data_IF_999199636249
#
_entry.id   IF_999199636249
#
_cell.length_a   1.000
_cell.length_b   1.000
_cell.length_c   1.000
_cell.angle_alpha   90.00
_cell.angle_beta   90.00
_cell.angle_gamma   90.00
#
_symmetry.space_group_name_H-M   'P 1'
#
loop_
_entity.id
_entity.type
_entity.pdbx_description
1 polymer ?
#
# COMPACT_ATOMS: atom_id res chain seq x y z
N UNK A 1 -19.29 -8.65 -13.97
CA UNK A 1 -20.07 -9.09 -12.54
C UNK A 1 -20.22 -10.20 -12.80
N UNK A 2 -20.79 -11.65 -11.68
CA UNK A 2 -20.97 -12.10 -11.42
C UNK A 2 -22.87 -11.79 -11.51
N UNK A 3 -23.68 -12.50 -11.85
CA UNK A 3 -25.24 -12.70 -12.37
C UNK A 3 -25.75 -12.14 -10.90
N UNK A 4 -25.38 -12.90 -9.52
CA UNK A 4 -25.60 -12.94 -8.22
C UNK A 4 -24.93 -12.66 -7.18
N UNK A 5 -24.13 -11.66 -7.61
CA UNK A 5 -22.97 -11.19 -6.75
C UNK A 5 -23.52 -10.66 -5.47
N UNK A 6 -23.11 -11.41 -4.19
CA UNK A 6 -23.41 -11.41 -3.10
C UNK A 6 -24.72 -11.97 -2.39
N UNK A 7 -25.34 -13.02 -3.57
CA UNK A 7 -26.46 -14.09 -2.75
C UNK A 7 -26.28 -15.05 -2.56
N UNK A 8 -26.16 -15.35 -1.55
CA UNK A 8 -26.26 -17.67 -0.89
C UNK A 8 -27.50 -17.79 -0.89
N UNK A 9 -27.71 -19.12 -0.29
CA UNK A 9 -28.83 -20.15 0.43
C UNK A 9 -29.96 -19.36 0.08
N UNK A 10 -31.05 -19.35 0.97
CA UNK A 10 -32.66 -18.93 0.07
C UNK A 10 -32.40 -17.73 -0.67
N UNK A 11 -31.72 -16.33 -0.80
CA UNK A 11 -32.05 -15.60 -1.94
C UNK A 11 -31.37 -16.27 -2.66
N UNK A 12 -30.49 -16.72 -3.04
CA UNK A 12 -29.63 -16.82 -4.24
C UNK A 12 -30.63 -18.26 -4.58
N UNK A 13 -31.49 -18.96 -4.31
CA UNK A 13 -32.07 -19.90 -4.90
C UNK A 13 -33.35 -19.07 -5.15
N UNK A 14 -33.99 -18.45 -4.57
CA UNK A 14 -35.25 -17.65 -4.76
C UNK A 14 -35.00 -16.19 -6.44
N UNK A 15 -34.06 -15.98 -6.53
CA UNK A 15 -33.44 -15.62 -7.59
C UNK A 15 -33.40 -16.64 -8.45
N UNK A 16 -32.70 -17.40 -8.52
CA UNK A 16 -32.80 -18.09 -9.72
C UNK A 16 -33.86 -18.90 -10.08
N UNK A 17 -35.16 -19.31 -9.38
CA UNK A 17 -36.04 -19.81 -9.42
C UNK A 17 -37.18 -18.53 -10.09
N UNK A 18 -36.79 -17.55 -9.78
CA UNK A 18 -37.56 -16.17 -10.72
C UNK A 18 -36.92 -15.89 -11.45
N UNK A 19 -35.31 -16.33 -12.26
CA UNK A 19 -35.07 -15.88 -13.49
C UNK A 19 -34.47 -14.71 -13.28
N UNK A 20 -33.92 -14.35 -12.14
CA UNK A 20 -33.80 -12.38 -11.95
C UNK A 20 -32.11 -12.37 -11.42
N UNK A 21 -31.82 -11.13 -12.19
CA UNK A 21 -29.93 -11.23 -11.89
C UNK A 21 -30.24 -10.03 -10.85
N UNK A 22 -29.03 -9.72 -10.20
CA UNK A 22 -27.98 -8.25 -10.26
C UNK A 22 -28.13 -7.48 -11.43
N UNK A 23 -28.88 -6.04 -11.04
CA UNK A 23 -29.01 -5.26 -12.16
C UNK A 23 -30.45 -5.39 -12.67
N UNK A 24 -31.01 -6.29 -12.66
CA UNK A 24 -32.25 -6.04 -13.41
C UNK A 24 -33.58 -5.39 -12.74
N UNK A 25 -34.15 -4.88 -13.31
CA UNK A 25 -35.49 -3.92 -12.55
C UNK A 25 -36.57 -5.09 -12.28
N UNK A 26 -37.08 -4.40 -11.30
CA UNK A 26 -38.25 -5.46 -10.73
C UNK A 26 -39.04 -4.99 -9.78
N UNK A 27 -40.26 -5.22 -10.14
CA UNK A 27 -41.43 -5.23 -9.33
C UNK A 27 -42.01 -5.74 -7.93
N UNK A 28 -41.94 -6.13 -7.15
CA UNK A 28 -42.21 -6.50 -5.84
C UNK A 28 -43.01 -6.44 -5.03
N UNK A 29 -44.13 -7.26 -5.02
CA UNK A 29 -45.48 -7.02 -4.17
C UNK A 29 -44.91 -8.08 -2.91
N UNK A 30 -44.94 -7.12 -1.58
CA UNK A 30 -44.68 -7.53 -0.20
C UNK A 30 -46.07 -7.16 0.32
N UNK A 31 -45.83 -6.72 1.59
CA UNK A 31 -46.62 -5.29 2.64
C UNK A 31 -46.93 -3.90 1.76
N UNK A 32 -46.29 -3.63 0.55
CA UNK A 32 -46.31 -2.98 -0.43
C UNK A 32 -45.94 -3.53 -1.94
N UNK A 33 -46.00 -2.50 -2.61
CA UNK A 33 -45.93 -2.93 -4.06
C UNK A 33 -44.11 -1.62 -4.18
N UNK A 34 -43.34 -2.32 -4.47
CA UNK A 34 -41.77 -2.07 -4.35
C UNK A 34 -41.63 -2.15 -5.60
N UNK A 35 -41.16 -0.98 -6.65
CA UNK A 35 -39.99 -0.61 -8.24
C UNK A 35 -38.58 -0.23 -7.57
N UNK A 36 -38.02 -1.10 -8.50
CA UNK A 36 -36.45 -0.69 -7.84
C UNK A 36 -35.71 -1.95 -8.48
N UNK A 37 -34.28 -1.53 -8.74
CA UNK A 37 -33.28 -2.69 -9.10
C UNK A 37 -32.83 -3.39 -7.95
N UNK A 38 -32.30 -4.79 -8.41
CA UNK A 38 -32.02 -5.56 -7.79
C UNK A 38 -30.49 -5.13 -7.76
N UNK A 39 -29.82 -5.17 -6.29
CA UNK A 39 -28.52 -4.69 -5.97
C UNK A 39 -27.51 -5.62 -5.50
N UNK A 40 -26.20 -6.39 -5.75
CA UNK A 40 -25.53 -7.18 -5.18
C UNK A 40 -26.05 -6.89 -3.45
N UNK A 41 -25.46 -7.67 -3.12
CA UNK A 41 -25.09 -8.34 -1.62
C UNK A 41 -23.97 -8.14 -1.20
N UNK A 42 -23.95 -7.68 0.21
CA UNK A 42 -22.51 -8.26 1.15
C UNK A 42 -22.33 -9.46 1.51
N UNK A 43 -21.38 -10.14 1.12
CA UNK A 43 -21.27 -11.29 0.98
C UNK A 43 -21.39 -12.66 2.30
N UNK A 44 -21.41 -11.80 3.32
CA UNK A 44 -21.77 -12.06 4.64
C UNK A 44 -23.03 -11.65 5.07
N UNK A 45 -23.93 -11.18 4.52
CA UNK A 45 -25.03 -10.95 4.73
C UNK A 45 -26.28 -12.38 5.37
N UNK A 46 -27.20 -11.78 5.77
CA UNK A 46 -28.10 -13.00 5.58
C UNK A 46 -28.39 -13.91 5.01
N UNK A 47 -28.95 -14.51 4.13
CA UNK A 47 -29.50 -15.63 2.94
C UNK A 47 -31.12 -15.28 3.00
N UNK A 48 -32.19 -14.31 4.22
CA UNK A 48 -33.41 -13.98 3.93
C UNK A 48 -33.92 -13.01 2.91
N UNK A 49 -32.94 -12.04 2.76
CA UNK A 49 -33.37 -10.25 1.75
C UNK A 49 -32.34 -10.70 1.23
N UNK A 50 -33.35 -9.71 -0.08
CA UNK A 50 -32.74 -9.58 -1.35
C UNK A 50 -32.73 -7.51 -1.17
N UNK A 51 -31.86 -6.68 -1.69
CA UNK A 51 -31.42 -5.54 -1.19
C UNK A 51 -32.13 -4.76 -2.90
N UNK A 52 -33.00 -3.88 -2.85
CA UNK A 52 -33.27 -3.35 -3.74
C UNK A 52 -33.30 -1.68 -3.59
N UNK A 53 -32.80 -1.19 -4.97
CA UNK A 53 -32.65 -0.01 -5.19
C UNK A 53 -34.16 0.96 -5.44
N UNK A 54 -34.39 1.53 -4.91
CA UNK A 54 -35.97 2.34 -5.11
C UNK A 54 -35.17 3.72 -6.36
N UNK A 55 -36.42 4.24 -7.09
CA UNK A 55 -36.52 5.22 -7.83
C UNK A 55 -35.66 6.32 -7.03
N UNK A 56 -36.10 6.55 -5.88
CA UNK A 56 -35.73 7.73 -4.92
C UNK A 56 -34.16 7.65 -4.97
N UNK A 57 -33.13 6.59 -5.26
CA UNK A 57 -31.80 6.14 -5.17
C UNK A 57 -31.76 5.11 -3.52
N UNK A 58 -32.66 5.42 -2.76
CA UNK A 58 -32.28 4.35 -1.45
C UNK A 58 -32.45 2.83 -1.82
N UNK A 59 -31.24 2.34 -0.84
CA UNK A 59 -31.30 0.89 -0.81
C UNK A 59 -32.40 0.25 0.19
N UNK A 60 -33.26 -0.33 -0.05
CA UNK A 60 -33.80 -1.34 0.91
C UNK A 60 -33.66 -2.80 0.79
N UNK A 61 -33.79 -3.26 2.10
CA UNK A 61 -33.55 -4.98 2.04
C UNK A 61 -35.18 -5.38 2.02
N UNK A 62 -35.39 -6.08 2.00
CA UNK A 62 -36.94 -7.14 1.50
C UNK A 62 -36.97 -8.58 1.46
N UNK A 63 -37.19 -9.06 3.14
CA UNK A 63 -37.25 -10.09 3.47
C UNK A 63 -38.16 -11.17 2.07
N UNK A 64 -37.08 -12.20 1.82
CA UNK A 64 -38.10 -13.10 0.95
C UNK A 64 -39.45 -13.76 1.36
N UNK A 65 -39.67 -14.17 2.58
CA UNK A 65 -40.36 -14.82 2.93
C UNK A 65 -41.71 -14.09 2.96
N UNK A 66 -41.61 -12.74 2.87
CA UNK A 66 -42.87 -11.61 2.69
C UNK A 66 -43.19 -11.26 1.27
N UNK A 67 -42.06 -11.92 0.64
CA UNK A 67 -42.62 -11.57 -0.86
C UNK A 67 -43.88 -11.94 -1.34
N UNK A 68 -44.67 -11.90 -1.76
CA UNK A 68 -45.82 -12.43 -2.71
C UNK A 68 -45.71 -12.64 -3.97
N UNK A 69 -44.90 -11.35 -4.82
CA UNK A 69 -45.23 -11.18 -6.04
C UNK A 69 -43.56 -10.35 -6.62
N UNK A 70 -42.81 -11.28 -7.53
CA UNK A 70 -41.72 -10.49 -8.26
C UNK A 70 -41.78 -10.81 -9.86
N UNK A 71 -41.90 -9.40 -10.42
CA UNK A 71 -41.45 -9.60 -11.71
C UNK A 71 -40.69 -8.50 -12.04
N UNK A 72 -40.15 -9.00 -13.79
CA UNK A 72 -39.16 -8.36 -14.54
C UNK A 72 -39.66 -7.18 -15.09
N UNK A 73 -39.19 -6.19 -14.50
CA UNK A 73 -39.85 -4.59 -15.53
C UNK A 73 -38.71 -4.57 -16.71
N UNK A 74 -37.54 -4.69 -16.50
CA UNK A 74 -36.63 -4.39 -17.42
C UNK A 74 -35.26 -5.53 -17.35
N UNK A 75 -34.39 -6.00 -18.07
CA UNK A 75 -33.36 -6.54 -17.93
C UNK A 75 -32.07 -5.67 -17.91
N UNK A 76 -31.44 -5.92 -17.16
CA UNK A 76 -29.77 -5.17 -17.20
C UNK A 76 -29.07 -5.08 -19.05
N UNK A 77 -29.26 -4.53 -19.52
CA UNK A 77 -28.12 -3.97 -20.75
C UNK A 77 -26.88 -3.49 -20.25
N UNK A 78 -25.90 -4.18 -20.43
CA UNK A 78 -24.38 -3.31 -20.07
C UNK A 78 -24.26 -2.41 -21.36
N UNK A 79 -24.58 -0.79 -21.13
CA UNK A 79 -24.19 0.32 -21.51
C UNK A 79 -23.14 0.55 -21.51
N UNK A 80 -21.34 0.59 -21.87
CA UNK A 80 -20.31 0.82 -21.75
C UNK A 80 -20.13 1.88 -22.65
N UNK A 81 -20.25 3.07 -21.92
CA UNK A 81 -19.69 4.59 -22.02
C UNK A 81 -18.64 4.18 -22.63
N UNK A 82 -18.21 4.92 -24.31
CA UNK A 82 -17.39 5.12 -25.25
C UNK A 82 -16.43 6.07 -24.57
N UNK A 83 -15.31 6.10 -23.59
CA UNK A 83 -14.74 7.30 -23.17
C UNK A 83 -14.34 7.55 -24.96
N UNK A 84 -13.49 8.68 -24.81
CA UNK A 84 -13.32 9.44 -25.37
C UNK A 84 -11.87 9.28 -25.54
N UNK A 85 -10.87 9.83 -26.82
CA UNK A 85 -9.83 9.35 -27.01
C UNK A 85 -8.82 10.63 -26.71
N UNK A 86 -7.75 11.49 -25.46
CA UNK A 86 -7.05 12.01 -25.17
C UNK A 86 -5.99 12.00 -26.46
N UNK A 87 -5.95 13.41 -26.34
CA UNK A 87 -4.78 13.65 -27.96
C UNK A 87 -3.39 13.96 -26.88
N UNK A 88 -2.58 12.91 -27.02
CA UNK A 88 -1.01 13.35 -26.38
C UNK A 88 -0.46 14.28 -27.44
N UNK A 89 -0.28 15.18 -25.85
CA UNK A 89 0.91 16.35 -26.52
C UNK A 89 1.97 16.04 -26.70
N UNK A 90 2.81 15.96 -27.78
CA UNK A 90 4.38 15.82 -27.21
C UNK A 90 5.32 16.68 -27.10
N UNK A 91 4.99 17.41 -26.98
CA UNK A 91 5.85 18.60 -25.72
C UNK A 91 5.61 18.31 -24.19
N UNK A 92 4.65 17.48 -23.59
CA UNK A 92 4.52 17.12 -22.67
C UNK A 92 5.57 15.69 -22.33
N UNK A 93 6.09 15.84 -20.64
CA UNK A 93 6.53 14.67 -19.95
C UNK A 93 5.95 13.68 -20.04
N UNK A 94 5.96 12.15 -20.21
CA UNK A 94 5.21 10.94 -20.31
C UNK A 94 5.28 10.20 -18.92
N UNK A 95 4.31 9.54 -18.26
CA UNK A 95 4.36 9.24 -16.88
C UNK A 95 3.67 7.89 -17.31
N UNK A 96 4.40 6.95 -16.36
CA UNK A 96 3.41 5.50 -16.49
C UNK A 96 3.08 5.36 -15.24
N UNK A 97 1.42 4.91 -14.70
CA UNK A 97 0.83 5.04 -13.82
C UNK A 97 0.60 3.30 -13.81
N UNK A 98 1.15 2.94 -12.77
CA UNK A 98 1.29 0.98 -12.39
C UNK A 98 -0.10 0.91 -11.48
N UNK A 99 -1.43 0.44 -11.79
CA UNK A 99 -2.24 -0.04 -10.35
C UNK A 99 -1.77 -0.91 -9.89
N UNK A 100 -1.71 -1.51 -8.65
CA UNK A 100 -1.62 -2.35 -7.75
C UNK A 100 -2.92 -3.20 -7.02
N UNK A 101 -3.78 -1.81 -7.56
CA UNK A 101 -4.87 -2.03 -6.25
C UNK A 101 -5.28 -0.63 -6.04
N UNK A 102 -5.51 -0.11 -4.82
CA UNK A 102 -6.09 0.77 -3.95
C UNK A 102 -7.22 1.67 -4.54
N UNK A 103 -7.89 2.33 -3.88
CA UNK A 103 -9.21 2.84 -4.92
C UNK A 103 -8.62 4.76 -5.40
N UNK A 104 -7.62 4.87 -5.20
CA UNK A 104 -6.90 6.51 -5.82
C UNK A 104 -7.37 6.46 -7.51
N UNK A 105 -7.17 5.35 -8.01
CA UNK A 105 -7.58 4.89 -9.44
C UNK A 105 -8.91 4.21 -9.29
N UNK A 106 -9.99 4.29 -9.17
CA UNK A 106 -11.38 3.66 -9.15
C UNK A 106 -12.90 4.53 -9.51
N UNK A 107 -13.29 4.32 -10.37
CA UNK A 107 -14.75 4.74 -10.92
C UNK A 107 -15.88 4.29 -9.82
N UNK A 108 -16.56 4.78 -9.16
CA UNK A 108 -18.50 3.84 -8.65
C UNK A 108 -18.91 4.32 -9.91
N UNK A 109 -20.03 3.15 -10.21
CA UNK A 109 -20.87 3.37 -11.17
C UNK A 109 -22.49 3.54 -9.99
N UNK A 110 -22.58 4.75 -10.18
CA UNK A 110 -23.72 5.32 -8.64
C UNK A 110 -25.10 4.48 -9.38
N UNK A 111 -24.86 4.02 -10.56
CA UNK A 111 -26.66 3.08 -10.48
C UNK A 111 -26.60 1.78 -10.18
N UNK A 112 -25.36 1.28 -10.23
CA UNK A 112 -25.21 -0.57 -9.38
C UNK A 112 -24.17 0.18 -8.16
N UNK A 113 -23.75 0.78 -7.71
CA UNK A 113 -23.48 1.03 -6.15
C UNK A 113 -21.32 0.77 -6.64
N UNK A 114 -21.41 -0.09 -7.40
CA UNK A 114 -19.91 -0.63 -7.48
C UNK A 114 -18.93 0.21 -8.08
N UNK A 115 -17.46 -0.16 -7.29
CA UNK A 115 -16.31 0.64 -7.52
C UNK A 115 -15.65 -0.41 -8.12
N UNK A 116 -15.11 0.55 -9.53
CA UNK A 116 -14.20 -0.56 -10.52
C UNK A 116 -13.09 0.18 -10.60
N UNK A 117 -11.69 -0.44 -10.90
CA UNK A 117 -10.53 0.38 -10.94
C UNK A 117 -10.55 0.95 -12.44
N UNK A 118 -9.92 1.88 -12.27
CA UNK A 118 -9.60 2.45 -13.70
C UNK A 118 -8.31 1.98 -14.62
N UNK A 119 -8.70 1.07 -16.14
CA UNK A 119 -8.41 0.37 -16.67
C UNK A 119 -7.15 1.03 -17.70
N UNK A 120 -7.63 2.40 -17.83
CA UNK A 120 -6.74 2.81 -18.83
C UNK A 120 -6.54 4.56 -18.25
N UNK A 121 -5.91 5.28 -19.05
CA UNK A 121 -5.37 6.55 -19.58
C UNK A 121 -5.99 7.80 -19.90
N UNK A 122 -7.32 7.14 -20.41
CA UNK A 122 -8.45 7.87 -20.56
C UNK A 122 -9.61 8.16 -19.67
N UNK A 123 -9.82 6.77 -19.02
CA UNK A 123 -10.69 6.73 -17.98
C UNK A 123 -9.67 7.66 -16.39
N UNK A 124 -8.38 7.32 -16.66
CA UNK A 124 -7.92 8.39 -15.69
C UNK A 124 -8.04 10.10 -15.76
N UNK A 125 -7.51 10.42 -17.13
CA UNK A 125 -8.17 11.86 -17.65
C UNK A 125 -9.50 11.92 -17.31
N UNK A 126 -10.78 11.20 -17.82
CA UNK A 126 -11.64 11.59 -17.21
C UNK A 126 -12.20 12.19 -16.32
N UNK A 127 -11.37 11.17 -14.69
CA UNK A 127 -11.30 11.28 -13.55
C UNK A 127 -10.94 12.01 -12.37
N UNK A 128 -9.35 12.72 -13.50
CA UNK A 128 -8.85 14.02 -13.18
C UNK A 128 -7.92 14.62 -13.63
N UNK A 129 -8.83 16.06 -15.28
CA UNK A 129 -8.40 16.02 -16.39
C UNK A 129 -7.80 16.82 -16.45
N UNK A 130 -6.95 17.76 -14.92
CA UNK A 130 -5.48 18.32 -14.72
C UNK A 130 -4.30 17.67 -15.13
N UNK A 131 -4.13 16.25 -14.99
CA UNK A 131 -3.36 15.54 -15.52
C UNK A 131 -3.00 15.83 -16.67
N UNK A 132 -3.58 16.13 -18.08
CA UNK A 132 -3.66 16.02 -19.47
C UNK A 132 -2.60 17.60 -19.32
N UNK A 133 -2.78 18.49 -18.69
CA UNK A 133 -2.22 19.71 -18.67
C UNK A 133 -0.86 19.43 -18.51
N UNK A 134 0.07 18.67 -17.76
CA UNK A 134 1.11 18.45 -17.11
C UNK A 134 1.91 16.97 -17.59
N UNK A 135 1.39 16.23 -17.93
CA UNK A 135 1.48 15.18 -18.42
C UNK A 135 1.53 14.32 -19.43
N UNK A 136 1.47 13.25 -20.52
CA UNK A 136 0.72 12.43 -21.53
C UNK A 136 1.32 11.07 -20.19
N UNK A 137 -0.32 10.52 -19.51
CA UNK A 137 0.07 9.37 -18.96
C UNK A 137 -0.27 8.48 -19.52
N UNK A 138 0.53 7.30 -19.23
CA UNK A 138 0.15 5.66 -19.64
C UNK A 138 -0.07 5.30 -17.87
N UNK A 139 -1.18 4.22 -18.43
CA UNK A 139 -1.86 3.31 -17.47
C UNK A 139 -1.68 1.77 -17.49
N UNK A 140 -1.09 1.23 -16.73
CA UNK A 140 -1.77 -0.26 -16.78
C UNK A 140 -1.66 -0.67 -15.51
N UNK A 141 -3.05 -1.88 -15.71
CA UNK A 141 -2.78 -2.74 -14.17
C UNK A 141 -2.04 -3.67 -13.82
N UNK A 142 -1.02 -4.14 -13.08
CA UNK A 142 -0.32 -4.97 -12.68
C UNK A 142 -1.02 -5.90 -12.13
N UNK A 143 -1.77 -5.60 -11.01
CA UNK A 143 -2.68 -6.31 -10.26
C UNK A 143 -3.75 -5.41 -9.53
N UNK A 144 -4.80 -6.17 -9.02
CA UNK A 144 -5.37 -5.17 -7.89
C UNK A 144 -5.86 -6.26 -6.83
N UNK A 145 -5.19 -5.55 -5.57
CA UNK A 145 -5.24 -6.34 -4.22
C UNK A 145 -5.40 -5.11 -3.17
N UNK A 146 -6.18 -5.73 -2.36
CA UNK A 146 -6.15 -4.74 -0.86
C UNK A 146 -4.87 -4.55 -0.69
N UNK A 147 -4.36 -3.38 -0.16
CA UNK A 147 -3.24 -3.25 0.84
C UNK A 147 -2.75 -4.34 1.99
N UNK A 148 -3.64 -4.26 2.75
CA UNK A 148 -3.97 -5.37 4.05
C UNK A 148 -3.14 -7.15 3.67
N UNK A 149 -4.04 -7.05 2.29
CA UNK A 149 -3.62 -8.44 1.43
C UNK A 149 -1.99 -8.55 0.97
N UNK A 150 -1.64 -7.51 0.20
CA UNK A 150 -0.16 -7.29 -0.11
C UNK A 150 0.70 -8.27 0.17
N UNK A 151 0.91 -9.33 -0.14
CA UNK A 151 2.61 -9.56 0.01
C UNK A 151 3.27 -9.47 -0.52
N UNK A 152 4.54 -10.59 -0.21
CA UNK A 152 6.26 -10.10 -0.64
C UNK A 152 6.20 -10.63 -2.18
N UNK A 153 5.23 -12.13 -2.37
CA UNK A 153 5.21 -11.92 -3.93
C UNK A 153 4.89 -10.85 -5.04
N UNK A 154 4.07 -9.43 -4.50
CA UNK A 154 3.38 -8.80 -5.05
C UNK A 154 4.82 -7.33 -5.15
N UNK A 155 5.35 -7.53 -4.09
CA UNK A 155 6.94 -6.60 -4.23
C UNK A 155 7.76 -7.20 -5.20
N UNK A 156 7.55 -8.63 -5.37
CA UNK A 156 8.77 -9.05 -6.11
C UNK A 156 8.24 -8.77 -7.91
N UNK A 157 6.57 -9.05 -8.28
CA UNK A 157 6.02 -8.62 -9.60
C UNK A 157 6.10 -6.73 -9.72
N UNK A 158 6.26 -5.91 -8.60
CA UNK A 158 6.18 -4.78 -8.79
C UNK A 158 7.80 -4.60 -9.40
N UNK A 159 8.41 -4.86 -8.59
CA UNK A 159 10.36 -4.16 -8.93
C UNK A 159 10.56 -5.13 -10.48
N UNK A 160 10.14 -6.61 -10.26
CA UNK A 160 10.74 -6.87 -11.90
C UNK A 160 9.97 -6.20 -13.00
N UNK A 161 8.72 -5.52 -12.78
CA UNK A 161 8.21 -4.71 -13.74
C UNK A 161 8.76 -3.24 -13.97
N UNK A 162 9.22 -2.43 -12.87
CA UNK A 162 9.94 -1.75 -12.78
C UNK A 162 10.58 -1.74 -13.49
N UNK A 163 11.90 -2.86 -13.13
CA UNK A 163 13.12 -2.94 -13.81
C UNK A 163 13.25 -3.09 -15.48
N UNK A 164 11.67 -3.82 -15.90
CA UNK A 164 11.20 -3.89 -17.36
C UNK A 164 11.27 -2.49 -17.96
N UNK A 165 11.05 -1.84 -17.02
CA UNK A 165 11.20 -0.03 -17.33
C UNK A 165 12.09 0.82 -17.60
N UNK A 166 13.79 -0.08 -17.16
CA UNK A 166 14.46 0.60 -16.74
C UNK A 166 15.25 1.63 -17.54
N UNK A 167 15.43 1.50 -18.73
CA UNK A 167 15.90 1.51 -20.04
C UNK A 167 14.49 2.92 -20.56
N UNK A 168 13.38 2.94 -20.23
CA UNK A 168 12.18 3.19 -21.12
C UNK A 168 12.49 5.02 -20.83
N UNK A 169 11.60 5.75 -21.69
CA UNK A 169 11.40 7.51 -21.74
C UNK A 169 10.94 8.07 -21.02
N UNK A 170 10.45 7.17 -19.95
CA UNK A 170 9.13 8.06 -18.61
C UNK A 170 9.76 8.54 -17.79
N UNK A 171 9.79 10.27 -17.92
CA UNK A 171 10.26 11.10 -16.62
C UNK A 171 9.90 10.36 -15.23
N UNK A 172 8.95 9.72 -15.11
CA UNK A 172 8.55 9.36 -14.04
C UNK A 172 7.66 8.00 -13.90
N UNK A 173 7.56 7.00 -12.72
CA UNK A 173 6.78 5.78 -12.81
C UNK A 173 5.71 6.17 -11.20
N UNK A 174 4.39 6.19 -11.49
CA UNK A 174 3.63 6.30 -10.52
C UNK A 174 3.11 4.66 -9.67
N UNK A 175 3.20 4.36 -9.02
CA UNK A 175 2.66 3.13 -8.30
C UNK A 175 1.23 3.89 -7.26
N UNK A 176 -0.16 2.82 -8.33
CA UNK A 176 -1.23 3.86 -7.54
C UNK A 176 -1.12 2.33 -6.42
N UNK A 177 -1.23 2.61 -5.15
CA UNK A 177 -0.99 1.48 -4.14
C UNK A 177 -2.38 1.68 -2.65
N UNK A 178 -2.70 0.61 -2.59
CA UNK A 178 -3.56 0.89 -0.74
C UNK A 178 -2.56 1.52 0.38
N UNK A 179 -3.38 1.94 1.08
CA UNK A 179 -2.65 2.66 2.13
C UNK A 179 -1.98 2.22 3.37
N UNK A 180 -2.45 1.49 3.51
CA UNK A 180 -1.82 0.43 4.86
C UNK A 180 -0.65 -0.16 4.65
N UNK A 181 -0.51 -0.78 3.28
CA UNK A 181 1.21 -1.20 3.92
C UNK A 181 1.85 -0.71 2.80
N UNK A 182 2.00 0.77 2.51
CA UNK A 182 2.27 1.26 0.63
C UNK A 182 4.06 1.49 1.36
N UNK A 183 3.72 1.77 2.74
CA UNK A 183 5.62 2.08 3.43
C UNK A 183 6.37 0.86 3.11
N UNK A 184 5.89 -0.43 3.63
CA UNK A 184 6.67 -1.74 3.33
C UNK A 184 6.82 -1.77 2.05
N UNK A 185 6.23 -1.44 1.07
CA UNK A 185 6.42 -1.90 -0.28
C UNK A 185 7.20 -1.27 -1.08
N UNK A 186 7.22 0.30 -0.42
CA UNK A 186 8.40 1.48 -0.67
C UNK A 186 9.78 1.14 -0.21
N UNK A 187 9.58 0.74 0.84
CA UNK A 187 10.79 0.21 1.20
C UNK A 187 11.80 -1.05 0.57
N UNK A 188 11.00 -2.03 0.44
CA UNK A 188 11.25 -3.29 -0.62
C UNK A 188 11.65 -3.13 -1.63
N UNK A 189 11.13 -1.50 -2.74
CA UNK A 189 11.46 -1.29 -3.92
C UNK A 189 12.67 -0.24 -3.61
N UNK A 190 13.09 0.44 -2.93
CA UNK A 190 14.16 1.14 -2.37
C UNK A 190 15.28 0.37 -2.26
N UNK A 191 15.09 -0.78 -1.89
CA UNK A 191 16.55 -1.96 -1.47
C UNK A 191 16.20 -2.97 -2.42
N UNK A 192 15.57 -3.04 -3.79
CA UNK A 192 15.32 -4.02 -4.56
C UNK A 192 15.68 -3.67 -6.02
N UNK A 193 15.77 -2.03 -6.01
CA UNK A 193 16.24 -1.06 -7.27
C UNK A 193 17.31 0.07 -6.98
N UNK A 194 18.08 -0.68 -6.39
CA UNK A 194 19.24 0.35 -6.20
C UNK A 194 19.78 1.38 -7.39
N UNK A 195 19.85 2.55 -6.90
CA UNK A 195 20.66 2.88 -8.14
C UNK A 195 19.34 3.27 -9.79
N UNK A 196 18.01 2.82 -9.44
CA UNK A 196 17.03 3.10 -10.58
C UNK A 196 17.39 4.00 -11.10
N UNK A 197 17.06 4.47 -12.23
CA UNK A 197 17.15 5.40 -12.90
C UNK A 197 16.05 6.90 -13.51
N UNK A 198 14.88 6.01 -13.11
CA UNK A 198 13.86 6.72 -13.45
C UNK A 198 13.04 6.86 -11.80
N UNK A 199 12.61 8.66 -11.65
CA UNK A 199 11.98 8.36 -10.04
C UNK A 199 10.38 7.60 -9.91
N UNK A 200 10.22 7.34 -8.76
CA UNK A 200 9.41 6.27 -8.68
C UNK A 200 8.39 7.23 -7.34
N UNK A 201 7.25 7.16 -7.85
CA UNK A 201 6.46 7.55 -6.86
C UNK A 201 5.26 6.80 -6.24
N UNK A 202 5.25 6.53 -4.95
CA UNK A 202 3.55 5.14 -4.64
C UNK A 202 2.58 6.45 -4.14
N UNK A 203 1.85 6.22 -4.88
CA UNK A 203 0.38 6.93 -4.39
C UNK A 203 -0.73 6.24 -3.88
N UNK A 204 -1.40 7.00 -3.08
CA UNK A 204 -2.76 6.72 -2.50
C UNK A 204 -3.87 7.35 -2.19
N UNK A 205 -4.93 7.08 -1.73
CA UNK A 205 -6.07 8.05 -1.02
C UNK A 205 -6.50 7.22 0.45
N UNK A 206 -6.89 8.41 1.23
CA UNK A 206 -7.30 8.06 2.22
C UNK A 206 -9.14 7.86 2.72
N UNK A 207 -9.49 8.69 1.68
CA UNK A 207 -10.93 8.68 1.03
C UNK A 207 -10.82 8.38 0.12
N UNK A 208 -11.91 7.39 -0.32
CA UNK A 208 -12.62 6.73 -1.68
C UNK A 208 -12.67 7.95 -2.40
N UNK A 209 -12.06 7.29 -3.36
CA UNK A 209 -12.11 8.30 -4.97
C UNK A 209 -13.31 8.63 -5.01
N UNK A 210 -14.29 8.17 -5.11
CA UNK A 210 -15.79 8.40 -5.18
C UNK A 210 -16.51 9.44 -4.51
N UNK A 211 -15.89 9.77 -3.51
CA UNK A 211 -15.93 11.43 -2.87
C UNK A 211 -15.56 12.27 -3.59
N UNK A 212 -16.42 13.38 -3.07
CA UNK A 212 -15.74 14.61 -3.34
C UNK A 212 -15.11 15.44 -2.89
N UNK A 213 -14.95 14.55 -1.59
CA UNK A 213 -13.87 14.68 -0.85
C UNK A 213 -12.85 14.15 -0.76
N UNK A 214 -12.69 13.43 -1.76
CA UNK A 214 -11.04 12.28 -1.65
C UNK A 214 -10.24 13.55 -2.04
N UNK A 215 -8.95 13.01 -1.76
CA UNK A 215 -7.35 13.43 -1.67
C UNK A 215 -7.16 12.58 -2.62
N UNK A 216 -8.00 11.86 -3.26
CA UNK A 216 -7.16 10.74 -4.80
C UNK A 216 -7.05 12.01 -5.65
N UNK A 217 -7.26 12.83 -6.20
CA UNK A 217 -7.26 13.65 -7.82
C UNK A 217 -5.67 14.55 -6.84
N UNK A 218 -5.56 15.37 -5.90
CA UNK A 218 -4.64 15.69 -5.21
C UNK A 218 -3.16 15.20 -5.26
N UNK A 219 -3.36 14.14 -4.44
CA UNK A 219 -2.38 13.42 -4.12
C UNK A 219 -1.79 13.13 -5.82
N UNK A 220 -2.19 12.44 -6.81
CA UNK A 220 -1.91 12.26 -7.83
C UNK A 220 -1.14 13.25 -8.72
N UNK A 221 -2.23 14.80 -8.61
CA UNK A 221 -1.45 15.80 -9.10
C UNK A 221 -0.15 16.14 -8.81
N UNK A 222 -0.15 16.37 -7.26
CA UNK A 222 1.08 16.34 -7.08
C UNK A 222 2.13 15.41 -6.98
N UNK A 223 2.10 14.04 -7.47
CA UNK A 223 3.08 13.26 -7.46
C UNK A 223 3.90 13.15 -8.62
N UNK A 224 2.62 13.55 -10.13
CA UNK A 224 3.26 14.01 -11.46
C UNK A 224 3.81 15.40 -11.29
N UNK A 225 3.59 16.35 -10.64
CA UNK A 225 4.95 17.51 -10.26
C UNK A 225 6.06 17.54 -10.13
N UNK A 226 6.16 16.70 -8.89
CA UNK A 226 6.85 16.33 -8.19
C UNK A 226 8.15 15.46 -9.09
N UNK A 227 7.63 14.56 -9.67
CA UNK A 227 8.54 13.58 -10.58
C UNK A 227 8.98 14.23 -11.36
N UNK A 228 8.27 15.19 -12.45
CA UNK A 228 8.34 16.08 -13.55
C UNK A 228 9.64 17.33 -13.32
N UNK A 229 9.18 18.25 -11.78
CA UNK A 229 9.65 19.27 -11.10
C UNK A 229 10.87 18.88 -11.08
N UNK A 230 11.34 17.67 -9.83
CA UNK A 230 12.11 17.74 -9.24
C UNK A 230 13.33 17.12 -10.04
N UNK A 231 13.65 15.77 -10.55
CA UNK A 231 13.98 14.87 -11.46
C UNK A 231 14.68 14.28 -10.89
N UNK A 232 14.85 14.11 -9.27
CA UNK A 232 15.96 13.44 -8.51
C UNK A 232 15.23 11.87 -8.20
N UNK A 233 16.15 10.59 -8.64
CA UNK A 233 15.94 9.37 -8.67
C UNK A 233 15.93 9.04 -7.30
N UNK A 234 14.89 8.06 -7.24
CA UNK A 234 14.67 7.30 -5.88
C UNK A 234 13.15 6.71 -5.89
N UNK A 235 12.53 6.28 -4.74
CA UNK A 235 11.76 5.67 -4.20
C UNK A 235 11.01 6.87 -3.30
N UNK A 236 9.69 7.27 -3.43
CA UNK A 236 8.74 7.98 -2.67
C UNK A 236 7.51 7.85 -2.46
N UNK A 237 6.97 8.15 -1.25
CA UNK A 237 5.50 8.43 -0.91
C UNK A 237 5.51 9.51 -0.99
N UNK A 238 4.38 9.96 -1.99
CA UNK A 238 3.42 10.98 -2.31
C UNK A 238 2.08 11.37 -1.97
N UNK A 239 2.04 11.79 -0.76
CA UNK A 239 0.32 12.25 0.21
C UNK A 239 0.40 13.49 0.78
N UNK A 240 -0.40 13.87 0.72
CA UNK A 240 -1.31 15.00 1.47
C UNK A 240 -0.16 15.32 2.73
N UNK A 241 0.74 16.29 2.91
CA UNK A 241 1.23 16.53 4.00
C UNK A 241 0.38 17.06 5.38
N UNK A 242 -0.74 17.39 5.51
CA UNK A 242 -1.73 17.54 6.49
C UNK A 242 -3.46 17.23 5.86
N UNK A 243 -4.36 17.75 6.76
CA UNK A 243 -5.53 17.74 6.31
C UNK A 243 -6.07 18.86 5.40
N UNK A 244 -5.23 20.00 4.89
CA UNK A 244 -5.45 20.80 3.58
C UNK A 244 -5.42 20.37 2.63
N UNK A 245 -5.72 21.00 1.52
CA UNK A 245 -6.01 20.71 -0.08
C UNK A 245 -4.99 21.54 -0.92
N UNK A 246 -3.59 21.60 -0.30
CA UNK A 246 -3.09 23.05 -0.32
C UNK A 246 -1.29 22.49 -0.49
N UNK A 247 -1.03 21.32 0.03
CA UNK A 247 0.68 20.76 0.39
C UNK A 247 0.30 19.16 0.34
N UNK A 248 1.47 19.03 -0.52
CA UNK A 248 1.88 17.46 -0.76
C UNK A 248 3.55 17.17 -0.40
N UNK A 249 3.29 16.51 0.88
CA UNK A 249 4.63 15.77 1.43
C UNK A 249 5.00 14.58 0.05
N UNK A 250 6.18 14.73 -0.24
CA UNK A 250 7.14 13.79 -1.01
C UNK A 250 8.22 13.00 0.11
N UNK A 251 8.44 11.67 0.59
CA UNK A 251 9.03 11.51 1.47
C UNK A 251 9.35 10.28 0.46
N UNK A 252 11.16 9.85 1.42
CA UNK A 252 11.99 8.95 0.91
C UNK A 252 11.04 7.51 1.93
N UNK A 253 11.01 6.87 0.27
CA UNK A 253 10.64 5.57 0.76
C UNK A 253 10.48 4.44 1.63
N UNK A 254 12.23 4.88 2.38
CA UNK A 254 12.65 4.38 3.44
C UNK A 254 12.49 5.07 4.85
N UNK A 255 11.90 6.32 5.18
CA UNK A 255 11.75 7.19 5.96
C UNK A 255 10.15 7.15 6.69
N UNK A 256 9.42 6.55 5.95
CA UNK A 256 8.14 7.61 5.74
C UNK A 256 7.41 6.20 6.45
N UNK A 257 6.38 6.16 7.57
CA UNK A 257 5.07 5.40 8.20
C UNK A 257 4.12 5.94 8.04
N UNK A 258 2.94 5.47 7.67
CA UNK A 258 1.37 5.45 8.13
C UNK A 258 1.20 5.73 9.62
N UNK A 259 1.11 6.91 10.23
CA UNK A 259 1.38 7.01 11.80
C UNK A 259 -0.37 7.57 12.13
N UNK A 260 -1.43 7.67 11.16
CA UNK A 260 -2.75 7.71 11.42
C UNK A 260 -3.73 6.78 10.38
N UNK A 261 -4.76 6.17 10.92
CA UNK A 261 -5.39 5.44 10.85
C UNK A 261 -6.37 6.14 9.64
N UNK A 262 -6.94 7.40 9.57
CA UNK A 262 -7.88 7.65 8.61
C UNK A 262 -7.60 9.19 8.20
N UNK A 263 -6.40 10.02 8.78
CA UNK A 263 -6.11 11.70 8.21
C UNK A 263 -5.51 11.54 6.77
N UNK A 264 -5.76 12.67 6.32
CA UNK A 264 -5.23 12.71 4.98
C UNK A 264 -3.38 12.41 4.87
N UNK A 265 -3.21 13.81 5.81
CA UNK A 265 -1.90 13.74 6.50
C UNK A 265 -1.20 12.42 7.25
N UNK A 266 -1.93 11.02 6.94
CA UNK A 266 -1.23 10.19 7.82
C UNK A 266 0.03 9.52 7.85
N UNK A 267 0.92 9.61 6.19
CA UNK A 267 1.77 9.74 6.08
C UNK A 267 3.11 10.52 6.79
N UNK A 268 3.98 10.10 6.90
CA UNK A 268 4.79 10.88 8.15
C UNK A 268 6.19 10.55 7.84
N UNK A 269 6.78 11.25 7.44
CA UNK A 269 8.87 11.09 7.77
C UNK A 269 8.75 11.09 9.33
N UNK A 270 9.90 10.13 9.27
CA UNK A 270 10.34 10.05 10.82
C UNK A 270 11.61 10.46 11.24
N UNK A 271 12.25 10.93 11.77
CA UNK A 271 13.07 11.47 12.38
C UNK A 271 13.59 12.35 11.64
N UNK A 272 13.32 13.32 10.50
CA UNK A 272 12.93 14.14 9.70
C UNK A 272 11.89 14.83 9.23
N UNK A 273 12.29 16.59 8.19
CA UNK A 273 11.14 17.00 7.69
C UNK A 273 10.83 15.78 6.04
N UNK A 274 9.70 15.94 5.38
CA UNK A 274 9.57 15.95 4.12
C UNK A 274 10.61 15.73 3.44
N UNK A 275 11.25 15.00 2.43
CA UNK A 275 12.15 15.11 1.54
C UNK A 275 11.61 16.52 0.62
N UNK A 276 10.74 16.51 0.00
CA UNK A 276 10.36 17.81 -0.68
C UNK A 276 8.88 17.88 -0.50
N UNK A 277 8.47 18.97 -0.49
CA UNK A 277 6.61 19.43 0.03
C UNK A 277 6.15 20.10 -1.65
N UNK A 278 5.82 19.73 -1.86
CA UNK A 278 4.97 20.31 -3.13
C UNK A 278 3.69 21.49 -2.77
N UNK A 279 3.56 22.94 -2.89
CA UNK A 279 2.83 23.59 -2.77
C UNK A 279 2.13 24.57 -4.18
N UNK A 280 1.25 24.03 -4.29
CA UNK A 280 0.74 24.90 -5.91
C UNK A 280 1.96 24.42 -6.78
N UNK A 281 2.42 25.33 -7.93
CA UNK A 281 3.65 24.68 -8.81
C UNK A 281 4.82 24.65 -8.16
N UNK A 282 5.16 24.96 -7.07
CA UNK A 282 6.71 25.25 -6.11
C UNK A 282 6.94 23.80 -5.78
N UNK A 283 8.32 23.39 -5.91
CA UNK A 283 8.87 22.72 -5.28
C UNK A 283 9.74 22.89 -3.88
N UNK A 284 9.71 22.74 -2.71
CA UNK A 284 10.19 23.25 -1.39
C UNK A 284 11.56 21.92 -1.40
N UNK A 285 12.54 22.08 -1.71
CA UNK A 285 13.71 21.00 -1.29
C UNK A 285 14.25 21.09 -0.11
N UNK A 286 13.95 20.05 0.99
CA UNK A 286 14.13 19.18 2.35
C UNK A 286 15.27 18.94 2.57
N UNK A 287 15.70 17.89 1.38
CA UNK A 287 16.56 16.33 1.36
C UNK A 287 17.87 17.04 1.20
N UNK A 288 18.93 16.73 1.88
CA UNK A 288 20.25 17.21 1.98
C UNK A 288 20.96 16.49 1.22
N UNK A 289 20.56 15.69 0.92
CA UNK A 289 21.39 13.86 0.31
C UNK A 289 20.72 13.22 -0.68
N UNK A 290 21.15 12.56 -1.85
CA UNK A 290 20.75 12.16 -2.58
C UNK A 290 19.90 10.81 -2.33
N UNK A 291 19.19 10.28 -2.36
CA UNK A 291 17.96 9.29 -2.01
C UNK A 291 19.15 7.62 -1.81
N UNK A 292 19.66 7.43 -3.21
CA UNK A 292 20.32 6.17 -3.45
C UNK A 292 21.66 6.76 -3.14
N UNK A 293 22.26 5.98 -2.56
CA UNK A 293 24.14 5.94 -2.58
C UNK A 293 25.22 5.78 -3.23
N UNK A 294 24.31 4.18 -4.33
CA UNK A 294 24.71 4.05 -5.44
C UNK A 294 24.01 4.63 -6.94
N UNK A 295 24.87 5.29 -7.41
CA UNK A 295 24.32 5.61 -8.61
C UNK A 295 23.79 4.94 -9.99
N UNK A 296 25.01 3.67 -9.96
CA UNK A 296 24.39 2.84 -10.67
C UNK A 296 23.32 1.48 -10.51
N UNK A 297 22.42 1.49 -11.46
CA UNK A 297 21.79 0.77 -11.65
C UNK A 297 22.14 -0.96 -10.90
N UNK A 298 21.66 -1.21 -10.01
CA UNK A 298 22.14 -2.53 -9.11
C UNK A 298 20.92 -3.49 -8.95
N UNK A 299 20.15 -4.28 -9.82
CA UNK A 299 19.08 -4.79 -8.62
C UNK A 299 19.04 -5.40 -8.24
N UNK A 300 18.56 -6.02 -7.03
CA UNK A 300 18.30 -7.39 -6.18
C UNK A 300 17.03 -7.52 -5.74
N UNK A 301 16.17 -8.08 -6.57
CA UNK A 301 15.31 -8.64 -6.58
C UNK A 301 15.08 -10.04 -5.65
N UNK A 302 15.92 -10.30 -4.63
CA UNK A 302 14.87 -11.71 -4.00
C UNK A 302 14.52 -11.36 -2.74
N UNK A 303 14.07 -12.03 -2.23
CA UNK A 303 13.73 -12.16 -0.80
C UNK A 303 13.97 -13.50 -0.34
N UNK A 304 13.89 -13.39 1.50
CA UNK A 304 13.74 -14.20 2.13
C UNK A 304 12.46 -13.73 2.73
N UNK A 305 11.27 -14.47 3.13
CA UNK A 305 10.70 -14.40 4.22
C UNK A 305 10.50 -14.92 4.92
N UNK A 306 11.71 -15.88 5.49
CA UNK A 306 11.98 -16.76 7.22
C UNK A 306 12.11 -15.75 8.23
N UNK A 307 11.84 -14.32 7.88
CA UNK A 307 11.97 -13.01 8.94
C UNK A 307 11.01 -12.37 9.74
N UNK A 308 11.14 -12.70 11.54
CA UNK A 308 10.04 -12.16 12.59
C UNK A 308 10.53 -10.90 13.13
N UNK A 309 9.08 -10.43 12.99
CA UNK A 309 8.97 -8.77 13.88
C UNK A 309 8.49 -9.13 15.11
N UNK A 310 9.33 -9.01 16.28
CA UNK A 310 8.90 -8.76 17.39
C UNK A 310 9.19 -7.82 18.50
N UNK A 311 7.43 -7.52 18.46
CA UNK A 311 7.34 -6.24 19.68
C UNK A 311 7.12 -7.05 21.14
N UNK A 312 8.80 -5.92 21.07
CA UNK A 312 8.57 -6.56 22.77
C UNK A 312 7.64 -5.94 23.74
N UNK A 313 7.08 -6.27 24.95
CA UNK A 313 6.04 -5.28 26.03
C UNK A 313 6.81 -6.34 27.35
N UNK A 314 6.31 -5.30 28.48
CA UNK A 314 6.85 -6.63 29.42
C UNK A 314 5.31 -7.33 30.15
N UNK A 315 5.82 -8.45 29.87
CA UNK A 315 5.44 -9.91 30.59
C UNK A 315 5.23 -10.50 29.19
N UNK A 316 6.33 -10.40 28.04
CA UNK A 316 6.42 -11.21 26.64
C UNK A 316 6.95 -12.30 27.51
N UNK A 317 5.57 -13.65 26.92
CA UNK A 317 6.15 -14.51 26.51
C UNK A 317 7.30 -15.22 25.90
N UNK A 318 8.71 -15.83 26.65
CA UNK A 318 9.81 -16.57 25.90
C UNK A 318 9.44 -17.58 24.75
N UNK A 319 8.48 -18.34 25.03
CA UNK A 319 7.50 -20.01 24.34
C UNK A 319 8.19 -19.21 23.11
N UNK A 320 7.40 -17.92 22.95
CA UNK A 320 7.03 -17.80 21.68
C UNK A 320 7.93 -17.62 20.62
N UNK A 321 9.18 -16.72 20.88
CA UNK A 321 10.80 -16.93 19.96
C UNK A 321 10.87 -17.97 20.12
N UNK A 322 11.03 -19.02 21.24
CA UNK A 322 11.22 -20.54 21.00
C UNK A 322 10.86 -21.20 20.03
N UNK A 323 9.72 -20.87 19.61
CA UNK A 323 8.71 -21.52 18.67
C UNK A 323 9.51 -20.81 17.56
N UNK A 324 9.75 -19.24 17.21
CA UNK A 324 10.36 -18.98 15.93
C UNK A 324 11.80 -19.71 15.67
N UNK A 325 12.75 -19.70 16.69
CA UNK A 325 13.88 -20.73 16.81
C UNK A 325 13.33 -22.03 15.91
N UNK A 326 12.57 -23.03 16.66
CA UNK A 326 12.31 -23.73 15.89
C UNK A 326 11.91 -24.00 14.84
N UNK A 327 10.97 -23.22 14.27
CA UNK A 327 10.09 -22.95 12.67
C UNK A 327 11.65 -22.56 11.82
N UNK A 328 12.65 -22.26 12.21
CA UNK A 328 14.03 -21.97 11.85
C UNK A 328 13.82 -20.83 10.59
N UNK A 329 13.60 -19.77 11.51
CA UNK A 329 13.88 -18.50 10.99
C UNK A 329 15.03 -18.08 10.84
N UNK A 330 15.02 -17.72 9.87
CA UNK A 330 16.79 -16.70 9.23
C UNK A 330 16.88 -15.20 10.16
N UNK A 331 15.87 -14.30 10.08
CA UNK A 331 16.73 -13.32 10.79
C UNK A 331 14.96 -12.92 12.15
N UNK A 332 15.57 -12.41 12.92
CA UNK A 332 14.47 -11.83 14.09
C UNK A 332 14.89 -9.99 14.08
N UNK A 333 13.75 -9.48 14.15
CA UNK A 333 14.00 -7.86 14.08
C UNK A 333 13.22 -7.79 15.74
N UNK A 334 13.86 -6.87 16.65
CA UNK A 334 13.23 -6.83 17.79
C UNK A 334 12.71 -5.59 17.69
N UNK A 335 11.43 -4.91 18.38
CA UNK A 335 10.54 -3.70 17.92
C UNK A 335 10.85 -3.65 20.14
N UNK A 336 12.42 -3.11 20.41
CA UNK A 336 12.79 -3.08 21.77
C UNK A 336 12.08 -2.07 21.87
N UNK A 337 12.64 -1.75 23.96
CA UNK A 337 12.04 -0.56 24.28
C UNK A 337 12.74 0.54 24.50
N UNK A 338 12.77 2.16 24.36
CA UNK A 338 13.89 3.19 24.62
C UNK A 338 14.85 2.89 23.09
N UNK A 339 15.90 2.78 24.40
CA UNK A 339 17.19 2.97 23.69
C UNK A 339 17.53 1.89 23.15
N UNK A 340 16.62 0.75 22.96
CA UNK A 340 16.83 -0.47 22.29
C UNK A 340 16.99 -1.78 23.16
N UNK A 341 15.92 -2.15 24.28
CA UNK A 341 16.12 -3.22 25.45
C UNK A 341 14.89 -4.16 25.11
N UNK A 342 15.13 -5.54 25.75
CA UNK A 342 14.17 -5.88 26.16
C UNK A 342 14.43 -7.10 27.56
N UNK A 343 13.54 -7.52 28.15
CA UNK A 343 13.61 -8.01 29.67
C UNK A 343 14.43 -9.44 29.35
N UNK A 344 15.11 -9.49 30.66
CA UNK A 344 16.50 -10.71 30.72
C UNK A 344 15.45 -11.88 30.53
N UNK A 345 13.99 -12.51 30.89
CA UNK A 345 13.29 -13.74 30.33
C UNK A 345 13.39 -14.04 29.15
N UNK A 346 14.01 -13.36 27.79
CA UNK A 346 14.44 -13.25 26.32
C UNK A 346 15.74 -13.77 26.32
N UNK A 347 16.42 -13.72 27.68
CA UNK A 347 18.03 -13.78 27.16
C UNK A 347 18.54 -15.08 26.35
N UNK A 348 18.17 -16.32 27.08
CA UNK A 348 18.67 -17.42 26.81
C UNK A 348 18.02 -18.14 25.27
N UNK A 349 16.82 -17.69 25.19
CA UNK A 349 16.47 -17.41 23.91
C UNK A 349 17.03 -16.66 22.95
N UNK A 350 17.41 -15.29 23.08
CA UNK A 350 18.44 -14.68 22.10
C UNK A 350 19.74 -15.35 22.17
N UNK A 351 20.41 -15.95 23.18
CA UNK A 351 21.30 -16.55 22.78
C UNK A 351 21.43 -17.93 22.04
N UNK A 352 20.28 -18.52 22.49
CA UNK A 352 19.90 -20.14 21.05
C UNK A 352 19.83 -19.88 19.75
N UNK A 353 19.12 -18.39 19.74
CA UNK A 353 19.17 -17.69 18.29
C UNK A 353 20.25 -17.24 17.46
N UNK A 354 20.85 -16.72 18.29
CA UNK A 354 22.34 -16.36 17.78
C UNK A 354 24.02 -17.69 17.75
N UNK A 355 23.26 -18.77 18.79
CA UNK A 355 24.46 -19.79 18.64
C UNK A 355 23.73 -20.63 16.81
N UNK A 356 22.24 -21.04 16.62
CA UNK A 356 21.76 -21.02 15.68
C UNK A 356 22.21 -20.45 14.25
N UNK A 357 22.50 -19.02 14.83
CA UNK A 357 23.03 -18.01 13.96
C UNK A 357 22.16 -17.76 12.70
N UNK A 358 20.84 -17.19 13.42
CA UNK A 358 19.56 -16.53 13.03
C UNK A 358 19.83 -14.85 12.94
N UNK A 359 20.04 -14.32 12.19
CA UNK A 359 20.00 -12.97 12.52
C UNK A 359 19.46 -12.34 13.75
N UNK A 360 20.00 -11.61 14.26
CA UNK A 360 19.62 -10.75 15.17
C UNK A 360 19.36 -8.54 15.23
N UNK A 361 18.22 -8.42 15.05
CA UNK A 361 18.39 -7.04 14.93
C UNK A 361 17.64 -6.34 15.75
N UNK A 362 18.43 -5.31 16.84
CA UNK A 362 16.93 -4.11 17.51
C UNK A 362 16.88 -2.84 16.62
N UNK A 363 15.71 -2.40 16.69
CA UNK A 363 15.02 -1.17 16.87
C UNK A 363 13.99 -0.81 18.12
N UNK A 364 13.47 0.03 17.66
CA UNK A 364 12.68 0.81 19.31
C UNK A 364 11.44 0.55 18.84
N UNK A 365 10.48 0.82 19.47
CA UNK A 365 8.85 1.20 19.93
C UNK A 365 8.87 1.97 19.96
N UNK A 366 9.79 3.51 20.07
CA UNK A 366 9.78 5.00 19.63
C UNK A 366 9.68 5.20 18.43
N UNK A 367 8.56 5.58 17.97
CA UNK A 367 8.56 6.51 16.59
C UNK A 367 9.56 6.38 15.66
N UNK A 368 10.13 7.43 16.83
CA UNK A 368 11.57 8.03 16.04
C UNK A 368 12.59 7.77 17.56
N UNK A 369 14.12 8.20 17.23
CA UNK A 369 15.46 7.91 17.59
C UNK A 369 15.88 6.83 17.44
N UNK A 370 17.21 7.02 17.97
CA UNK A 370 18.42 6.01 17.69
C UNK A 370 18.28 5.05 18.57
N UNK A 371 18.80 4.16 18.64
CA UNK A 371 19.16 3.10 19.58
C UNK A 371 20.17 3.32 19.87
N UNK A 372 20.69 2.83 21.32
CA UNK A 372 21.98 2.95 22.00
C UNK A 372 22.17 2.40 22.67
N UNK A 373 22.34 0.94 22.66
CA UNK A 373 22.71 -0.20 23.54
C UNK A 373 23.60 -0.31 24.64
N UNK A 374 24.41 0.76 24.65
CA UNK A 374 26.01 0.70 24.98
C UNK A 374 25.76 1.86 26.35
N UNK A 375 24.75 2.44 26.43
CA UNK A 375 23.98 3.60 27.19
C UNK A 375 24.08 2.37 29.02
N UNK A 376 23.22 1.24 28.66
CA UNK A 376 22.50 0.68 29.84
C UNK A 376 23.44 -0.77 29.84
N UNK A 377 23.28 -1.38 30.86
CA UNK A 377 24.41 -2.42 30.69
C UNK A 377 23.42 -3.63 30.34
N UNK A 378 21.93 -3.46 30.58
CA UNK A 378 21.10 -4.33 29.82
C UNK A 378 21.29 -4.24 28.33
N UNK A 379 21.57 -3.45 27.78
CA UNK A 379 21.70 -2.82 25.94
C UNK A 379 22.89 -3.51 26.39
N UNK A 380 24.44 -3.57 27.02
CA UNK A 380 25.46 -4.26 26.50
C UNK A 380 25.61 -5.91 26.50
N UNK A 381 24.40 -6.11 27.65
CA UNK A 381 24.04 -7.87 26.98
C UNK A 381 23.95 -8.33 26.65
N UNK A 382 23.05 -7.42 25.97
CA UNK A 382 22.31 -7.51 24.47
C UNK A 382 23.44 -7.46 23.02
N UNK A 383 24.17 -6.97 23.25
CA UNK A 383 25.12 -6.61 22.23
C UNK A 383 25.95 -7.96 22.40
N UNK A 384 26.47 -8.43 23.57
CA UNK A 384 27.03 -9.62 23.87
C UNK A 384 26.60 -11.17 23.23
N UNK A 385 25.35 -11.02 23.35
CA UNK A 385 24.40 -11.94 22.84
C UNK A 385 24.61 -12.03 21.84
N UNK A 386 24.67 -10.82 20.83
CA UNK A 386 25.09 -10.92 19.45
C UNK A 386 23.50 -10.39 18.80
N UNK A 387 22.91 -9.54 19.72
CA UNK A 387 22.16 -8.38 18.83
C UNK A 387 22.54 -7.31 18.06
N UNK A 388 22.49 -7.12 16.99
CA UNK A 388 22.96 -6.28 16.27
C UNK A 388 21.73 -4.95 16.60
N UNK A 389 22.43 -3.75 17.01
CA UNK A 389 21.62 -1.98 17.31
C UNK A 389 21.45 -1.40 15.80
N UNK A 390 19.85 -1.47 15.06
CA UNK A 390 19.91 -1.07 13.42
C UNK A 390 19.70 0.66 13.80
N UNK A 391 20.39 1.28 14.48
CA UNK A 391 20.60 2.37 14.32
C UNK A 391 19.25 3.52 14.64
N UNK A 392 18.77 4.19 13.42
CA UNK A 392 17.74 4.59 13.68
C UNK A 392 16.65 4.64 12.93
N UNK A 393 16.67 2.77 12.24
CA UNK A 393 16.19 2.73 11.09
C UNK A 393 14.30 2.15 11.71
N UNK A 394 13.93 2.70 10.58
CA UNK A 394 12.15 1.89 10.89
C UNK A 394 12.31 0.41 11.17
N UNK A 395 11.36 0.15 12.27
CA UNK A 395 11.01 -1.14 12.80
C UNK A 395 10.29 -1.94 11.34
N UNK A 396 9.80 -1.62 10.17
CA UNK A 396 8.93 -1.86 9.57
C UNK A 396 9.89 -2.01 8.14
N UNK A 397 11.06 -0.90 8.42
CA UNK A 397 11.88 -1.14 7.05
C UNK A 397 12.83 -2.38 7.11
N UNK A 398 13.60 -2.19 8.66
CA UNK A 398 14.55 -2.84 9.64
C UNK A 398 13.95 -4.52 8.99
N UNK A 399 12.71 -4.81 9.11
CA UNK A 399 11.51 -6.27 8.69
C UNK A 399 12.53 -6.08 7.52
N UNK A 400 11.56 -5.28 6.21
CA UNK A 400 12.04 -5.02 4.74
C UNK A 400 13.33 -5.34 4.19
N UNK A 401 14.10 -4.58 4.69
CA UNK A 401 15.83 -4.98 4.76
C UNK A 401 16.44 -6.14 4.99
N UNK A 402 16.31 -6.65 5.75
CA UNK A 402 16.10 -8.08 6.82
C UNK A 402 15.51 -9.21 5.81
N UNK A 403 14.69 -9.04 5.13
CA UNK A 403 14.29 -10.10 4.26
C UNK A 403 14.81 -10.01 2.62
N UNK A 404 15.58 -8.59 2.71
CA UNK A 404 16.00 -8.62 0.78
C UNK A 404 17.44 -8.97 1.77
N UNK A 405 17.63 -8.52 2.40
CA UNK A 405 19.17 -9.13 2.39
C UNK A 405 19.59 -10.52 2.92
N UNK A 406 18.46 -11.33 3.64
CA UNK A 406 19.10 -12.62 3.64
C UNK A 406 18.16 -13.13 2.39
N UNK A 407 17.47 -12.44 1.27
CA UNK A 407 17.58 -13.26 -0.03
C UNK A 407 18.89 -12.83 -0.86
N UNK A 408 19.64 -11.95 -0.57
CA UNK A 408 20.37 -11.60 -2.00
C UNK A 408 21.85 -12.34 -1.44
N UNK A 409 22.23 -12.07 -0.27
CA UNK A 409 23.47 -12.87 0.70
C UNK A 409 23.13 -13.91 0.96
N UNK A 410 24.38 -14.70 1.68
CA UNK A 410 24.81 -15.87 2.27
C UNK A 410 25.41 -15.60 3.51
N UNK A 411 26.22 -14.82 3.13
CA UNK A 411 27.62 -14.40 4.37
C UNK A 411 26.92 -13.62 5.21
N UNK A 412 26.93 -14.09 6.84
CA UNK A 412 26.82 -13.44 7.92
C UNK A 412 27.31 -12.27 7.93
N UNK A 413 28.79 -11.86 8.06
CA UNK A 413 29.16 -10.70 8.19
C UNK A 413 28.68 -9.70 6.90
N UNK A 414 28.62 -10.15 5.77
CA UNK A 414 27.83 -9.05 4.50
C UNK A 414 26.72 -9.18 4.84
N UNK A 415 25.50 -9.64 5.68
CA UNK A 415 24.68 -9.48 6.16
C UNK A 415 24.24 -8.31 7.17
N UNK A 416 25.12 -8.72 8.58
CA UNK A 416 25.50 -7.50 9.35
C UNK A 416 25.65 -6.57 8.56
N UNK A 417 27.03 -5.96 7.34
CA UNK A 417 27.73 -5.12 6.98
C UNK A 417 26.18 -4.56 5.96
N UNK A 418 25.26 -4.85 5.43
CA UNK A 418 24.14 -4.71 4.54
C UNK A 418 23.71 -3.79 5.47
N UNK A 419 22.85 -4.85 6.60
CA UNK A 419 22.07 -4.16 7.37
C UNK A 419 22.21 -3.16 7.74
N UNK A 420 23.78 -2.45 8.29
CA UNK A 420 24.28 -1.14 8.89
C UNK A 420 24.85 -0.51 7.76
N UNK A 421 24.53 -0.61 6.14
CA UNK A 421 24.87 0.14 5.36
C UNK A 421 24.04 1.15 4.92
N UNK A 422 23.95 2.51 4.60
CA UNK A 422 23.17 3.52 4.48
C UNK A 422 22.90 3.14 3.06
N UNK A 423 21.64 2.63 2.03
CA UNK A 423 21.80 2.26 0.81
C UNK A 423 20.64 3.26 0.18
N UNK A 424 19.75 3.15 0.55
CA UNK A 424 18.44 3.96 -0.19
C UNK A 424 18.02 5.11 1.49
N UNK A 425 18.30 5.78 1.95
CA UNK A 425 18.76 6.84 2.70
C UNK A 425 17.60 6.30 3.84
N UNK A 426 17.95 5.24 4.56
CA UNK A 426 17.08 4.36 5.60
C UNK A 426 17.59 5.01 6.60
N UNK A 427 18.77 5.12 6.67
CA UNK A 427 19.52 5.72 7.95
C UNK A 427 19.86 7.18 7.97
N UNK A 428 19.68 8.32 9.05
CA UNK A 428 20.29 9.15 9.08
C UNK A 428 21.51 9.83 9.63
N UNK A 429 22.23 9.96 9.65
CA UNK A 429 23.83 10.76 10.27
C UNK A 429 23.67 11.16 11.66
#
# INVERSE_FOLDING_TARGET
MSEFRGYAGKSLEFLKINKISVGDSVKILADLTYLGIIMPRYEHSDDSHLVLKLKSGYNIGLEIEKIKKIEITSSSKKNIEKVESVEKNPSLPKILLLSTGGTIASKVDYRTGAVTPVLSAEELNSSVPELSKIANMDAEVLFSEYSENIMPEHWLKIAEKLKEHSSSDYSGIIIAHGTDTMHYTSSFLSFALVGFPIPIALVGSQRSSDRASSDAALNLIGAVKFLIGCKTNGVYIVMHQDENDETIACHFGTRVRKNHTSKRGAFQTIGDDPAFIVVDDQIQRNARNDFFKVKEFQPRIKINTKVALIKYHPGYDPSLLEKIIEMNYDGIIFEGTGLGHIGKIMYDNVKKANEKGIFLGMTSQCIDGRVRMTVYESGRDLLDLGIIPLENMIPEVALVKTMWALGNFQDRNKIKKIMLENIASELLD
#
